data_IF_899817943339
#
_entry.id   IF_899817943339
#
_cell.length_a   1.000
_cell.length_b   1.000
_cell.length_c   1.000
_cell.angle_alpha   90.00
_cell.angle_beta   90.00
_cell.angle_gamma   90.00
#
_symmetry.space_group_name_H-M   'P 1'
#
loop_
_entity.id
_entity.type
_entity.pdbx_description
1 polymer ?
#
# COMPACT_ATOMS: atom_id res chain seq x y z
N UNK A 1 0.41 16.53 -33.40
CA UNK A 1 0.55 16.63 -31.61
C UNK A 1 -0.55 15.38 -31.06
N UNK A 2 -0.96 14.96 -31.65
CA UNK A 2 -1.87 13.67 -30.32
C UNK A 2 -0.97 12.41 -30.26
N UNK A 3 0.20 12.35 -30.60
CA UNK A 3 1.21 11.43 -30.54
C UNK A 3 2.17 11.52 -29.06
N UNK A 4 1.96 12.64 -28.69
CA UNK A 4 2.72 12.84 -27.05
C UNK A 4 2.38 12.70 -26.53
N UNK A 5 0.59 12.89 -26.46
CA UNK A 5 0.00 12.77 -24.62
C UNK A 5 -0.47 10.85 -24.94
N UNK A 6 -0.58 10.25 -25.90
CA UNK A 6 -0.38 8.69 -25.47
C UNK A 6 0.84 8.26 -25.26
N UNK A 7 1.66 8.74 -25.11
CA UNK A 7 3.36 7.79 -24.36
C UNK A 7 3.16 7.61 -23.15
N UNK A 8 3.51 6.74 -22.60
CA UNK A 8 3.95 5.78 -21.64
C UNK A 8 5.13 6.83 -20.89
N UNK A 9 4.52 7.00 -19.51
CA UNK A 9 5.59 7.74 -18.51
C UNK A 9 5.59 7.64 -17.24
N UNK A 10 4.83 6.45 -17.09
CA UNK A 10 5.25 5.42 -15.51
C UNK A 10 4.57 4.41 -15.99
N UNK A 11 5.09 2.95 -15.75
CA UNK A 11 4.98 1.38 -15.55
C UNK A 11 4.86 0.93 -14.16
N UNK A 12 3.87 0.94 -13.66
CA UNK A 12 3.38 0.31 -12.56
C UNK A 12 2.97 -1.23 -12.99
N UNK A 13 3.88 -2.34 -11.95
CA UNK A 13 3.45 -3.77 -11.92
C UNK A 13 2.98 -4.21 -10.60
N UNK A 14 2.23 -5.24 -11.03
CA UNK A 14 1.45 -5.94 -9.64
C UNK A 14 1.52 -5.52 -8.08
N UNK A 15 0.75 -5.19 -7.35
CA UNK A 15 0.61 -4.80 -6.71
C UNK A 15 1.29 -3.32 -5.79
N UNK A 16 1.27 -2.54 -6.76
CA UNK A 16 1.45 -1.32 -7.09
C UNK A 16 -0.06 -0.38 -6.86
N UNK A 17 -0.29 0.47 -5.91
CA UNK A 17 -1.11 1.68 -5.50
C UNK A 17 -1.64 3.26 -5.68
N UNK A 18 -1.23 3.72 -6.64
CA UNK A 18 -1.12 5.01 -6.54
C UNK A 18 -2.04 5.52 -5.95
N UNK A 19 -1.90 6.72 -5.65
CA UNK A 19 -2.71 7.44 -4.44
C UNK A 19 -2.66 9.31 -5.05
N UNK A 20 -3.47 10.14 -4.77
CA UNK A 20 -3.22 11.60 -4.95
C UNK A 20 -2.90 11.80 -3.80
N UNK A 21 -1.60 13.15 -4.56
CA UNK A 21 -0.88 14.00 -3.37
C UNK A 21 -1.24 15.35 -3.78
N UNK A 22 -1.67 16.24 -3.36
CA UNK A 22 -1.55 17.50 -3.52
C UNK A 22 -0.41 18.53 -3.54
N UNK A 23 -0.41 19.60 -4.67
CA UNK A 23 -1.77 20.04 -5.62
C UNK A 23 -1.91 19.45 -6.44
N UNK A 24 -0.68 18.54 -7.07
CA UNK A 24 -0.94 17.61 -8.09
C UNK A 24 0.30 16.81 -8.50
N UNK A 25 0.82 15.81 -7.43
CA UNK A 25 1.58 14.96 -7.14
C UNK A 25 0.95 13.54 -7.22
N UNK A 26 1.78 12.43 -7.60
CA UNK A 26 1.45 11.18 -7.52
C UNK A 26 2.37 10.13 -7.00
N UNK A 27 1.69 10.24 -5.92
CA UNK A 27 1.84 8.85 -4.82
C UNK A 27 1.77 7.66 -5.22
N UNK A 28 3.06 6.52 -5.21
CA UNK A 28 2.67 5.09 -5.41
C UNK A 28 3.55 4.84 -4.42
N UNK A 29 2.67 3.49 -3.69
CA UNK A 29 3.47 2.51 -2.98
C UNK A 29 3.14 0.76 -3.58
N UNK A 30 4.41 0.43 -2.94
CA UNK A 30 3.98 -0.85 -3.14
C UNK A 30 4.78 -1.90 -2.01
N UNK A 31 5.22 -2.59 -2.17
CA UNK A 31 5.85 -3.73 -1.26
C UNK A 31 7.33 -3.88 -2.41
N UNK A 32 8.02 -3.66 -1.56
CA UNK A 32 9.38 -4.11 -2.56
C UNK A 32 10.51 -4.51 -1.53
N UNK A 33 10.35 -6.14 -1.55
CA UNK A 33 11.46 -6.81 -1.34
C UNK A 33 11.00 -7.29 0.19
N UNK A 34 11.47 -6.33 1.54
CA UNK A 34 11.11 -6.78 3.02
C UNK A 34 10.79 -5.37 3.61
N UNK A 35 10.42 -4.04 2.62
CA UNK A 35 9.74 -3.12 2.65
C UNK A 35 8.81 -2.61 2.29
N UNK A 36 8.35 -1.31 2.87
CA UNK A 36 6.69 -1.22 1.76
C UNK A 36 8.05 0.53 1.33
N UNK A 37 7.69 0.53 -0.41
CA UNK A 37 7.95 1.54 -0.29
C UNK A 37 7.10 2.71 -0.98
N UNK A 38 7.10 4.37 -0.59
CA UNK A 38 6.43 5.08 -1.10
C UNK A 38 7.42 5.91 -2.23
N UNK A 39 6.59 6.11 -3.60
CA UNK A 39 7.53 7.03 -4.15
C UNK A 39 6.40 8.00 -4.80
N UNK A 40 6.90 9.34 -4.72
CA UNK A 40 6.29 10.70 -5.24
C UNK A 40 6.89 10.97 -6.49
N UNK A 41 6.30 11.58 -7.69
CA UNK A 41 6.30 12.05 -9.12
C UNK A 41 5.47 12.99 -8.86
N UNK A 42 6.10 13.97 -9.52
CA UNK A 42 5.75 15.22 -10.24
C UNK A 42 5.12 14.55 -12.34
N UNK A 43 3.94 14.28 -12.51
CA UNK A 43 3.86 14.47 -13.53
C UNK A 43 3.85 14.91 -14.45
N UNK A 44 4.05 16.20 -13.99
CA UNK A 44 4.35 17.24 -15.11
C UNK A 44 6.02 17.25 -15.61
N UNK A 45 6.70 16.43 -14.88
CA UNK A 45 8.39 16.11 -15.24
C UNK A 45 8.39 14.96 -15.81
N UNK A 46 7.55 13.66 -15.79
CA UNK A 46 7.90 12.73 -16.34
C UNK A 46 8.21 12.60 -17.79
N UNK A 47 9.38 11.71 -17.84
CA UNK A 47 9.90 11.95 -19.48
C UNK A 47 9.09 10.68 -20.44
N UNK A 48 8.48 10.78 -20.94
CA UNK A 48 8.30 9.56 -21.70
C UNK A 48 9.22 8.39 -22.08
N UNK A 49 8.80 7.43 -22.11
CA UNK A 49 9.75 6.03 -22.90
C UNK A 49 9.18 4.90 -23.36
N UNK A 50 9.91 4.38 -24.26
CA UNK A 50 9.69 3.08 -24.86
C UNK A 50 9.04 1.91 -24.34
N UNK A 51 7.73 1.44 -24.43
CA UNK A 51 6.66 0.22 -23.80
C UNK A 51 7.88 -1.07 -24.29
N UNK A 52 8.99 -1.08 -25.15
CA UNK A 52 9.79 -2.04 -25.45
C UNK A 52 11.22 -1.83 -24.00
N UNK A 53 11.10 -1.01 -23.74
CA UNK A 53 12.15 -0.81 -22.74
C UNK A 53 11.46 -1.47 -21.18
N UNK A 54 9.74 -1.59 -21.37
CA UNK A 54 9.17 -2.25 -19.53
C UNK A 54 9.15 -4.02 -20.74
N UNK A 55 9.13 -4.20 -22.14
CA UNK A 55 8.73 -5.62 -22.22
C UNK A 55 9.54 -6.59 -21.33
N UNK A 56 8.69 -7.79 -20.89
CA UNK A 56 9.28 -8.76 -20.01
C UNK A 56 9.55 -8.47 -18.71
N UNK A 57 9.12 -7.21 -18.16
CA UNK A 57 9.25 -6.38 -17.03
C UNK A 57 8.18 -7.10 -16.04
N UNK A 58 6.88 -7.47 -16.29
CA UNK A 58 5.84 -8.12 -15.70
C UNK A 58 5.90 -9.66 -15.29
N UNK A 59 7.10 -9.95 -15.62
CA UNK A 59 7.28 -11.45 -15.54
C UNK A 59 8.08 -11.05 -14.09
N UNK A 60 8.02 -12.02 -13.16
CA UNK A 60 9.16 -12.08 -11.86
C UNK A 60 9.79 -10.86 -11.30
N UNK A 61 9.43 -9.55 -11.83
CA UNK A 61 10.31 -8.85 -11.52
C UNK A 61 10.36 -8.11 -9.92
N UNK A 62 11.37 -7.95 -9.54
CA UNK A 62 11.49 -7.55 -7.87
C UNK A 62 11.57 -6.27 -8.11
N UNK A 63 11.77 -5.58 -9.37
CA UNK A 63 11.34 -3.71 -9.14
C UNK A 63 9.73 -3.86 -9.76
N UNK A 64 9.01 -2.87 -9.19
CA UNK A 64 7.79 -2.44 -9.48
C UNK A 64 6.84 -1.45 -9.93
N UNK A 65 7.77 -0.09 -10.04
CA UNK A 65 7.91 1.19 -9.82
C UNK A 65 9.17 1.06 -11.44
N UNK A 66 8.31 1.42 -12.90
CA UNK A 66 9.48 2.00 -13.80
C UNK A 66 8.60 2.98 -14.51
N UNK A 67 10.09 4.31 -14.23
CA UNK A 67 9.87 5.71 -15.11
C UNK A 67 12.02 5.98 -15.50
N UNK A 68 11.85 6.77 -16.43
CA UNK A 68 12.67 7.13 -17.15
C UNK A 68 12.91 8.48 -16.33
N UNK A 69 12.55 8.97 -15.14
CA UNK A 69 12.11 10.47 -14.21
C UNK A 69 12.31 9.54 -13.19
N UNK A 70 13.20 9.87 -12.19
CA UNK A 70 13.50 9.89 -11.02
C UNK A 70 12.32 9.88 -10.00
N UNK A 71 12.05 9.33 -9.12
CA UNK A 71 10.79 9.91 -8.02
C UNK A 71 11.25 11.34 -7.31
N UNK A 72 10.54 12.01 -7.20
CA UNK A 72 10.99 13.73 -6.42
C UNK A 72 10.80 13.23 -5.06
N UNK A 73 10.46 12.78 -4.46
CA UNK A 73 10.61 11.34 -2.94
C UNK A 73 10.67 10.08 -2.91
N UNK A 74 10.87 9.31 -2.39
CA UNK A 74 11.67 8.03 -2.10
C UNK A 74 12.03 7.17 -1.22
N UNK A 75 10.90 6.51 -0.13
CA UNK A 75 11.66 6.12 1.19
C UNK A 75 11.00 4.87 1.23
N UNK A 76 11.82 4.17 2.25
CA UNK A 76 11.38 2.51 2.99
C UNK A 76 10.75 2.41 3.96
N UNK A 77 10.18 1.61 4.59
CA UNK A 77 9.68 1.46 5.79
C UNK A 77 9.68 -0.48 5.86
N UNK A 78 10.59 -0.56 6.71
CA UNK A 78 10.53 -2.21 6.95
C UNK A 78 9.29 -2.68 7.24
N UNK A 79 8.70 -4.09 6.73
CA UNK A 79 7.77 -5.08 6.81
C UNK A 79 8.02 -5.59 7.91
N UNK A 80 8.97 -5.97 8.85
CA UNK A 80 9.51 -5.98 10.16
C UNK A 80 9.32 -5.42 11.00
N UNK A 81 8.75 -4.32 11.25
CA UNK A 81 8.31 -3.27 12.31
C UNK A 81 7.22 -4.20 13.21
N UNK A 82 7.72 -4.25 14.29
CA UNK A 82 6.16 -4.66 15.26
C UNK A 82 5.24 -3.90 15.52
N UNK A 83 4.50 -4.85 15.94
CA UNK A 83 2.88 -4.24 16.38
C UNK A 83 3.19 -2.80 17.44
N UNK A 84 2.45 -1.88 16.99
CA UNK A 84 2.03 -0.69 17.58
C UNK A 84 2.44 0.33 16.64
N UNK A 85 2.72 1.92 17.60
CA UNK A 85 3.43 2.86 17.02
C UNK A 85 5.15 3.38 16.58
N UNK A 86 5.01 3.79 15.49
CA UNK A 86 6.56 4.20 15.11
C UNK A 86 6.69 5.53 14.60
N UNK A 87 8.29 6.15 15.26
CA UNK A 87 8.47 6.99 14.18
C UNK A 87 9.14 6.89 13.15
N UNK A 88 8.99 7.88 11.81
CA UNK A 88 9.72 7.60 10.61
C UNK A 88 9.43 9.18 10.11
N UNK A 89 11.04 8.86 9.47
CA UNK A 89 11.04 9.42 8.44
C UNK A 89 10.72 10.41 7.26
N UNK A 90 9.60 11.50 6.83
CA UNK A 90 8.99 11.40 6.08
C UNK A 90 9.33 12.64 5.15
N UNK A 91 9.32 11.87 4.34
CA UNK A 91 10.01 13.58 3.27
C UNK A 91 8.48 14.46 2.89
N UNK A 92 9.33 15.96 2.69
CA UNK A 92 8.11 16.95 2.75
C UNK A 92 6.81 16.66 1.88
N UNK A 93 7.37 16.30 0.99
CA UNK A 93 6.37 15.62 -0.26
C UNK A 93 4.81 15.16 0.03
N UNK A 94 5.05 14.37 0.82
CA UNK A 94 3.83 13.59 1.74
C UNK A 94 3.12 14.20 2.96
N UNK A 95 3.88 15.54 3.07
CA UNK A 95 3.07 16.13 4.68
C UNK A 95 1.58 16.53 4.03
N UNK A 96 1.29 16.35 3.13
CA UNK A 96 -0.19 16.65 2.96
C UNK A 96 -1.34 15.13 2.99
N UNK A 97 -0.61 14.71 3.34
CA UNK A 97 -1.37 12.73 3.74
C UNK A 97 -1.72 13.12 5.01
N UNK A 98 -2.82 12.96 5.68
CA UNK A 98 -3.21 12.87 6.84
C UNK A 98 -3.11 11.09 7.35
N UNK A 99 -3.46 10.54 6.43
CA UNK A 99 -3.77 9.22 6.59
C UNK A 99 -3.41 8.27 5.52
N UNK A 100 -2.65 7.41 5.36
CA UNK A 100 -2.72 6.27 4.27
C UNK A 100 -2.77 4.71 4.98
N UNK A 101 -3.66 3.76 4.94
CA UNK A 101 -3.60 2.52 5.23
C UNK A 101 -3.42 1.36 3.96
N UNK A 102 -2.09 0.88 4.54
CA UNK A 102 -1.74 -0.30 3.66
C UNK A 102 -2.03 -1.08 4.01
N UNK A 103 -2.50 -2.05 3.43
CA UNK A 103 -2.79 -3.72 3.66
C UNK A 103 -1.41 -4.55 3.19
N UNK A 104 -0.57 -5.03 3.90
CA UNK A 104 0.56 -5.89 2.98
C UNK A 104 0.70 -7.39 4.35
N UNK A 105 1.56 -8.12 3.64
CA UNK A 105 1.88 -9.42 4.27
C UNK A 105 2.56 -8.94 5.63
N UNK A 106 2.10 -9.49 6.39
CA UNK A 106 3.08 -10.01 8.12
C UNK A 106 3.35 -10.52 7.91
N UNK A 107 4.88 -10.64 8.51
CA UNK A 107 5.64 -12.33 8.51
C UNK A 107 5.36 -13.09 9.58
N UNK A 108 5.02 -13.91 9.47
CA UNK A 108 4.29 -14.61 10.39
C UNK A 108 5.24 -15.77 11.04
N UNK A 109 5.30 -15.99 12.30
CA UNK A 109 6.43 -17.03 12.53
C UNK A 109 5.95 -18.18 13.01
N UNK A 110 4.48 -19.01 13.17
CA UNK A 110 4.10 -20.10 13.29
C UNK A 110 2.53 -19.65 12.01
N UNK A 111 1.49 -20.71 11.92
CA UNK A 111 0.85 -20.59 11.07
C UNK A 111 -0.58 -19.72 11.91
N UNK A 112 -0.95 -20.07 13.35
CA UNK A 112 -1.69 -19.33 14.06
C UNK A 112 -1.62 -17.56 14.22
N UNK A 113 -0.17 -17.05 13.92
CA UNK A 113 0.47 -15.61 13.85
C UNK A 113 -0.87 -14.98 12.44
N UNK A 114 -0.73 -13.75 12.60
CA UNK A 114 -1.35 -12.99 11.58
C UNK A 114 0.26 -12.96 10.08
N UNK A 115 -0.76 -13.38 9.42
CA UNK A 115 -0.41 -13.40 7.88
C UNK A 115 -0.36 -12.20 7.42
N UNK A 116 -1.07 -11.08 7.59
CA UNK A 116 -1.56 -9.90 7.09
C UNK A 116 -1.03 -8.84 8.30
N UNK A 117 -0.86 -7.55 7.94
CA UNK A 117 -1.49 -6.49 8.58
C UNK A 117 -1.64 -5.47 7.96
N UNK A 118 -2.25 -4.14 8.73
CA UNK A 118 -2.44 -2.94 8.25
C UNK A 118 -1.37 -1.79 8.75
N UNK A 119 -0.87 -1.12 7.77
CA UNK A 119 0.39 -0.21 8.21
C UNK A 119 -0.40 1.08 7.88
N UNK A 120 -0.64 1.57 8.89
CA UNK A 120 -1.30 2.81 9.17
C UNK A 120 -0.63 3.78 9.12
N UNK A 121 -0.16 4.85 7.81
CA UNK A 121 0.84 5.73 7.97
C UNK A 121 -0.23 7.20 7.85
N UNK A 122 0.96 7.80 9.67
CA UNK A 122 0.14 9.58 9.43
C UNK A 122 1.21 10.38 8.76
N UNK A 123 1.61 10.52 7.80
CA UNK A 123 2.21 11.33 6.54
C UNK A 123 2.39 12.05 7.28
N UNK A 124 1.92 13.13 7.54
CA UNK A 124 2.35 14.59 8.34
C UNK A 124 2.76 14.60 9.65
N UNK A 125 2.50 13.85 10.09
CA UNK A 125 3.02 13.31 11.77
C UNK A 125 4.52 12.61 11.91
N UNK A 126 4.86 12.22 10.80
CA UNK A 126 5.99 11.32 10.98
C UNK A 126 6.03 9.94 11.34
N UNK A 127 4.68 9.32 11.22
CA UNK A 127 4.56 8.01 12.04
C UNK A 127 3.64 6.94 11.32
N UNK A 128 4.20 5.90 11.48
CA UNK A 128 3.58 4.51 11.62
C UNK A 128 2.95 3.68 12.62
N UNK A 129 1.67 3.49 12.17
CA UNK A 129 1.10 2.11 13.30
C UNK A 129 0.98 0.76 12.10
N UNK A 130 1.35 0.09 12.95
CA UNK A 130 1.38 -1.42 12.54
C UNK A 130 0.37 -2.45 13.54
N UNK A 131 -0.58 -2.76 12.66
CA UNK A 131 -1.57 -3.62 13.21
C UNK A 131 -2.28 -4.84 12.03
N UNK A 132 -1.35 -6.24 13.22
CA UNK A 132 -1.47 -7.43 12.72
C UNK A 132 -2.79 -7.66 13.06
N UNK A 133 -3.39 -8.40 12.00
CA UNK A 133 -4.97 -8.73 11.65
C UNK A 133 -4.93 -10.05 12.48
N UNK A 134 -5.53 -9.89 13.78
CA UNK A 134 -5.17 -11.36 14.40
C UNK A 134 -6.46 -12.15 13.56
N UNK A 135 -7.22 -11.98 13.27
CA UNK A 135 -8.24 -12.96 12.38
C UNK A 135 -8.03 -13.54 11.31
N UNK A 136 -7.00 -13.02 10.80
CA UNK A 136 -6.30 -13.36 9.42
C UNK A 136 -4.92 -13.91 9.19
N UNK A 137 -5.47 -15.30 9.89
CA UNK A 137 -3.88 -15.96 9.76
C UNK A 137 -3.91 -17.43 8.84
N UNK A 138 -2.52 -17.87 8.60
CA UNK A 138 -2.10 -19.13 7.63
C UNK A 138 -3.17 -20.20 8.31
N UNK A 139 -3.63 -20.69 9.37
CA UNK A 139 -4.23 -21.68 9.76
C UNK A 139 -5.80 -21.39 9.04
N UNK A 140 -6.07 -20.31 8.86
CA UNK A 140 -7.50 -20.48 8.47
C UNK A 140 -7.60 -19.77 7.48
N UNK A 141 -6.88 -19.32 6.57
CA UNK A 141 -6.73 -18.22 5.20
C UNK A 141 -5.59 -18.68 4.55
N UNK A 142 -6.06 -18.96 3.09
CA UNK A 142 -5.13 -18.95 1.89
C UNK A 142 -4.74 -17.95 1.55
N UNK A 143 -3.60 -17.62 2.40
CA UNK A 143 -2.65 -16.87 1.89
C UNK A 143 -1.96 -16.48 0.74
N UNK A 144 -2.31 -16.31 -0.41
CA UNK A 144 -1.62 -15.86 -2.07
C UNK A 144 -3.44 -16.31 -3.00
N UNK A 145 -4.75 -16.28 -2.23
CA UNK A 145 -5.73 -16.65 -2.98
C UNK A 145 -6.62 -15.70 -1.83
N UNK A 146 -6.54 -15.56 -0.76
CA UNK A 146 -6.92 -14.31 -0.37
C UNK A 146 -6.28 -13.31 0.25
N UNK A 147 -6.50 -12.37 -0.04
CA UNK A 147 -5.82 -11.13 0.66
C UNK A 147 -6.87 -9.71 0.84
N UNK A 148 -6.34 -9.28 2.00
CA UNK A 148 -7.01 -7.67 1.87
C UNK A 148 -6.61 -6.60 1.22
N UNK A 149 -7.26 -6.33 0.33
CA UNK A 149 -7.36 -5.10 -1.34
C UNK A 149 -6.96 -3.79 -0.68
N UNK A 150 -7.96 -3.58 0.57
CA UNK A 150 -7.95 -2.22 0.52
C UNK A 150 -8.44 -2.06 1.49
N UNK A 151 -8.32 -0.66 3.21
CA UNK A 151 -8.97 -0.17 4.31
C UNK A 151 -8.80 1.23 4.36
N UNK A 152 -9.95 1.29 4.76
CA UNK A 152 -10.08 3.03 5.60
C UNK A 152 -10.65 2.88 6.84
N UNK A 153 -10.45 4.15 7.18
CA UNK A 153 -11.78 4.40 8.51
C UNK A 153 -12.93 4.86 8.07
N UNK A 154 -13.75 4.40 8.84
CA UNK A 154 -15.64 4.95 8.66
C UNK A 154 -15.53 6.29 9.19
N UNK A 155 -15.64 7.18 8.74
CA UNK A 155 -15.72 8.94 8.91
C UNK A 155 -16.68 9.11 10.27
N UNK A 156 -17.76 7.84 10.54
CA UNK A 156 -18.60 8.19 11.60
C UNK A 156 -18.14 7.48 13.06
N UNK A 157 -17.49 6.49 12.96
CA UNK A 157 -17.17 5.06 14.25
C UNK A 157 -15.66 5.15 14.05
N UNK A 158 -14.88 5.97 13.19
CA UNK A 158 -13.47 6.22 12.89
C UNK A 158 -12.99 4.46 13.17
N UNK A 159 -13.44 3.36 12.50
CA UNK A 159 -13.34 2.00 12.90
C UNK A 159 -12.99 2.14 11.65
N UNK A 160 -11.74 1.03 11.12
CA UNK A 160 -11.67 0.51 10.28
C UNK A 160 -12.40 -0.55 9.45
N UNK A 161 -12.84 -0.03 8.26
CA UNK A 161 -13.48 -0.73 7.53
C UNK A 161 -12.68 -1.30 5.97
N UNK A 162 -12.72 -2.51 5.65
CA UNK A 162 -11.60 -3.55 4.34
C UNK A 162 -12.38 -4.17 3.44
N UNK A 163 -11.80 -4.52 2.57
CA UNK A 163 -12.14 -5.35 1.67
C UNK A 163 -11.08 -6.63 1.80
N UNK A 164 -11.48 -7.62 1.98
CA UNK A 164 -10.78 -8.70 1.70
C UNK A 164 -11.34 -9.89 0.19
N UNK A 165 -10.11 -9.79 -0.76
CA UNK A 165 -10.45 -10.71 -1.87
C UNK A 165 -10.56 -12.16 -1.48
N UNK A 166 -11.97 -13.07 -2.14
CA UNK A 166 -12.09 -14.26 -2.17
C UNK A 166 -12.75 -14.81 -0.23
N UNK A 167 -13.08 -13.50 0.33
CA UNK A 167 -13.88 -13.95 1.63
C UNK A 167 -14.92 -12.43 1.78
N UNK A 168 -14.64 -11.14 1.79
CA UNK A 168 -15.73 -9.95 1.74
C UNK A 168 -15.39 -8.45 2.37
N UNK A 169 -16.29 -8.23 2.56
CA UNK A 169 -16.27 -6.82 3.20
C UNK A 169 -16.30 -7.14 4.90
N UNK A 170 -15.08 -6.57 5.68
CA UNK A 170 -15.09 -6.47 7.30
C UNK A 170 -15.22 -5.32 7.69
N UNK A 171 -15.48 -5.20 8.64
CA UNK A 171 -15.19 -3.96 10.02
C UNK A 171 -14.53 -4.73 10.91
N UNK A 172 -13.71 -4.20 11.69
CA UNK A 172 -12.54 -4.55 12.78
C UNK A 172 -13.44 -3.97 13.47
N UNK A 173 -12.66 -4.08 14.68
CA UNK A 173 -13.09 -3.03 16.07
C UNK A 173 -12.15 -2.30 16.63
N UNK A 174 -12.59 -1.61 17.21
CA UNK A 174 -11.52 -0.17 17.82
C UNK A 174 -10.19 -0.21 17.86
N UNK A 175 -9.84 -1.56 18.28
CA UNK A 175 -8.28 -2.22 18.26
C UNK A 175 -7.32 -1.85 16.94
N UNK A 176 -8.14 -1.88 15.98
CA UNK A 176 -7.94 -2.36 14.44
C UNK A 176 -7.09 -3.70 14.21
N UNK A 177 -7.48 -4.36 14.91
CA UNK A 177 -6.46 -6.19 14.74
C UNK A 177 -7.27 -6.90 14.53
N UNK A 178 -8.82 -7.17 15.37
CA UNK A 178 -10.05 -7.85 15.48
C UNK A 178 -11.08 -8.01 14.34
N UNK A 179 -11.41 -8.97 13.96
CA UNK A 179 -12.45 -8.77 13.30
C UNK A 179 -13.34 -8.82 14.31
N UNK A 180 -14.56 -7.24 14.08
CA UNK A 180 -15.93 -6.85 14.94
C UNK A 180 -16.95 -8.01 13.95
N UNK A 181 -17.16 -7.77 12.70
CA UNK A 181 -18.01 -8.51 11.78
C UNK A 181 -17.81 -8.19 10.46
N UNK A 182 -18.09 -9.49 9.54
CA UNK A 182 -18.50 -9.86 8.02
C UNK A 182 -19.64 -8.26 7.92
N UNK A 183 -19.38 -7.49 6.83
CA UNK A 183 -20.42 -6.73 5.96
C UNK A 183 -21.14 -7.03 5.06
N UNK A 184 -22.20 -7.93 4.63
CA UNK A 184 -23.37 -8.44 3.82
C UNK A 184 -23.24 -7.16 2.69
N UNK A 185 -22.96 -7.53 1.64
CA UNK A 185 -23.30 -6.55 0.27
C UNK A 185 -24.54 -7.09 0.22
N UNK A 186 -25.12 -6.10 0.62
CA UNK A 186 -26.52 -5.66 -0.14
C UNK A 186 -26.49 -5.44 -1.52
#
# INVERSE_FOLDING_TARGET
MEHEATRVRLALNTYCRPFLLAPNFLGVWCPEGRNIRLACFDPDQLKAFDVAEVAGWFKQSSERIYSATAPIADFEIPLSLAAGTHKIETPSEFSTIDELIIPTSYKPMTQDDPAFALFVFYLQAGLVEVLPQKWFTAAQYKVGQQWITRAARDPESQRILGECFGVGTFLLEEDGCRLAEWIERS
#
